data_IF_862947344527
#
_entry.id   IF_862947344527
#
_cell.length_a   1.000
_cell.length_b   1.000
_cell.length_c   1.000
_cell.angle_alpha   90.00
_cell.angle_beta   90.00
_cell.angle_gamma   90.00
#
_symmetry.space_group_name_H-M   'P 1'
#
loop_
_entity.id
_entity.type
_entity.pdbx_description
1 polymer ?
#
# COMPACT_ATOMS: atom_id res chain seq x y z
N UNK A 1 37.10 -35.08 17.81
CA UNK A 1 36.05 -35.58 18.03
C UNK A 1 35.16 -34.67 18.05
N UNK A 2 35.55 -33.99 16.83
CA UNK A 2 34.32 -33.81 15.81
C UNK A 2 32.81 -33.27 15.88
N UNK A 3 32.76 -31.69 15.65
CA UNK A 3 32.08 -30.81 14.79
C UNK A 3 30.30 -31.16 14.63
N UNK A 4 29.60 -30.64 14.94
CA UNK A 4 29.12 -29.74 13.86
C UNK A 4 28.07 -28.64 14.58
N UNK A 5 28.52 -27.50 13.76
CA UNK A 5 28.02 -26.90 12.82
C UNK A 5 26.01 -26.50 12.10
N UNK A 6 25.68 -25.63 12.54
CA UNK A 6 24.75 -25.33 12.58
C UNK A 6 23.98 -23.62 12.73
N UNK A 7 24.97 -22.91 11.98
CA UNK A 7 23.99 -22.75 10.74
C UNK A 7 22.74 -21.76 10.77
N UNK A 8 23.57 -20.37 11.07
CA UNK A 8 22.93 -19.38 11.31
C UNK A 8 22.02 -18.97 9.82
N UNK A 9 20.82 -19.62 9.57
CA UNK A 9 20.08 -19.87 8.26
C UNK A 9 19.37 -17.96 8.58
N UNK A 10 19.90 -17.47 7.60
CA UNK A 10 19.10 -16.19 7.43
C UNK A 10 18.39 -17.21 6.13
N UNK A 11 16.82 -17.11 6.95
CA UNK A 11 15.46 -17.56 6.16
C UNK A 11 15.82 -15.95 5.55
N UNK A 12 15.85 -15.49 4.35
CA UNK A 12 15.20 -15.05 3.89
C UNK A 12 14.07 -14.86 3.87
N UNK A 13 13.22 -14.43 3.85
CA UNK A 13 11.24 -14.24 4.52
C UNK A 13 10.46 -14.40 3.07
N UNK A 14 10.82 -15.28 3.08
CA UNK A 14 9.55 -15.71 1.12
C UNK A 14 8.23 -15.52 1.57
N UNK A 15 7.98 -14.41 0.62
CA UNK A 15 6.43 -14.07 0.87
C UNK A 15 5.65 -15.38 0.70
N UNK A 16 4.76 -15.75 1.51
CA UNK A 16 4.05 -16.91 1.53
C UNK A 16 2.57 -16.61 0.86
N UNK A 17 2.38 -17.11 -0.36
CA UNK A 17 0.59 -16.97 -0.36
C UNK A 17 -0.33 -17.50 1.05
N UNK A 18 -0.49 -16.99 1.46
CA UNK A 18 -1.73 -17.14 2.34
C UNK A 18 -3.24 -18.29 1.83
N UNK A 19 -3.45 -17.89 0.75
CA UNK A 19 -4.46 -18.41 -0.16
C UNK A 19 -4.02 -19.75 -0.19
N UNK A 20 -3.14 -20.29 -0.91
CA UNK A 20 -2.58 -21.44 -0.84
C UNK A 20 -1.60 -22.10 -0.32
N UNK A 21 -1.24 -21.57 0.91
CA UNK A 21 0.13 -21.67 1.66
C UNK A 21 0.98 -22.48 0.97
N UNK A 22 1.87 -21.65 -0.22
CA UNK A 22 3.02 -21.75 -1.02
C UNK A 22 3.86 -20.54 -1.27
N UNK A 23 4.96 -20.91 -1.74
CA UNK A 23 5.78 -19.74 -1.98
C UNK A 23 4.95 -19.12 -3.10
N UNK A 24 5.40 -17.43 -2.76
CA UNK A 24 5.10 -16.34 -3.58
C UNK A 24 6.06 -16.12 -4.77
N UNK A 25 6.71 -16.86 -5.73
CA UNK A 25 7.79 -17.39 -6.26
C UNK A 25 7.84 -16.33 -7.79
N UNK A 26 7.08 -16.57 -8.41
CA UNK A 26 6.02 -16.24 -9.93
C UNK A 26 4.84 -15.60 -10.24
N UNK A 27 4.58 -14.41 -10.88
CA UNK A 27 3.28 -13.76 -10.94
C UNK A 27 2.35 -13.72 -9.78
N UNK A 28 2.78 -12.64 -9.45
CA UNK A 28 2.01 -12.20 -7.88
C UNK A 28 1.38 -10.68 -8.48
N UNK A 29 0.38 -10.09 -7.10
CA UNK A 29 -0.12 -9.24 -7.14
C UNK A 29 -0.05 -8.72 -6.13
N UNK A 30 0.25 -7.66 -5.83
CA UNK A 30 0.50 -6.36 -4.58
C UNK A 30 -0.67 -6.03 -4.65
N UNK A 31 -1.87 -5.81 -3.41
CA UNK A 31 -2.95 -5.22 -3.15
C UNK A 31 -2.79 -3.72 -2.72
N UNK A 32 -3.24 -2.51 -2.83
CA UNK A 32 -3.11 -1.15 -2.11
C UNK A 32 -2.58 -1.45 -0.48
N UNK A 33 -3.23 -2.83 -0.11
CA UNK A 33 -2.65 -2.66 1.19
C UNK A 33 -1.55 -3.43 1.54
N UNK A 34 -0.53 -3.45 0.56
CA UNK A 34 0.71 -4.27 0.25
C UNK A 34 1.06 -5.40 1.07
N UNK A 35 0.00 -6.36 0.93
CA UNK A 35 -0.63 -7.62 0.90
C UNK A 35 0.14 -8.44 -0.64
N UNK A 36 0.84 -9.55 -0.77
CA UNK A 36 0.82 -10.12 -2.24
C UNK A 36 0.33 -11.41 -1.71
N UNK A 37 -0.27 -11.86 -3.09
CA UNK A 37 -0.55 -13.26 -3.29
C UNK A 37 -0.14 -13.48 -5.00
N UNK A 38 -0.58 -14.86 -4.78
CA UNK A 38 -0.22 -15.14 -6.52
C UNK A 38 -1.56 -14.75 -6.95
N UNK A 39 -1.04 -13.79 -8.61
CA UNK A 39 -2.66 -13.27 -9.52
C UNK A 39 -3.48 -14.50 -9.27
N UNK A 40 -3.70 -15.62 -9.69
CA UNK A 40 -4.48 -16.58 -10.00
C UNK A 40 -5.35 -16.53 -8.78
N UNK A 41 -4.85 -16.86 -7.25
CA UNK A 41 -5.37 -16.71 -6.00
C UNK A 41 -6.30 -15.70 -5.52
N UNK A 42 -5.64 -14.39 -5.63
CA UNK A 42 -6.05 -13.39 -5.61
C UNK A 42 -7.30 -13.31 -6.48
N UNK A 43 -7.39 -13.82 -8.14
CA UNK A 43 -8.20 -13.26 -8.64
C UNK A 43 -9.59 -14.19 -8.68
N UNK A 44 -9.15 -15.31 -8.04
CA UNK A 44 -10.50 -16.20 -7.90
C UNK A 44 -10.95 -15.67 -6.34
N UNK A 45 -9.91 -15.42 -5.31
CA UNK A 45 -10.43 -15.00 -4.13
C UNK A 45 -11.58 -14.03 -4.86
N UNK A 46 -10.74 -12.63 -5.09
CA UNK A 46 -12.26 -11.45 -5.19
C UNK A 46 -13.33 -11.82 -5.84
N UNK A 47 -13.22 -12.67 -6.67
CA UNK A 47 -14.96 -13.10 -7.36
C UNK A 47 -16.10 -13.17 -6.70
N UNK A 48 -15.49 -14.00 -4.86
CA UNK A 48 -16.48 -14.16 -4.33
C UNK A 48 -16.21 -13.50 -2.88
N UNK A 49 -15.37 -12.52 -2.41
CA UNK A 49 -15.00 -11.44 -1.81
C UNK A 49 -14.01 -10.56 -2.10
N UNK A 50 -14.47 -9.73 -2.38
CA UNK A 50 -13.76 -8.45 -2.94
C UNK A 50 -13.00 -7.38 -1.19
N UNK A 51 -12.42 -8.69 -0.90
CA UNK A 51 -11.47 -7.93 0.52
C UNK A 51 -9.99 -8.67 0.59
N UNK A 52 -9.18 -8.33 0.88
CA UNK A 52 -7.81 -8.85 0.90
C UNK A 52 -8.30 -9.82 2.53
N UNK A 53 -7.23 -10.68 2.08
CA UNK A 53 -7.63 -11.80 3.03
C UNK A 53 -7.05 -11.45 4.18
N UNK A 54 -6.05 -10.91 4.34
CA UNK A 54 -5.06 -10.85 5.60
C UNK A 54 -5.47 -9.62 6.24
N UNK A 55 -5.95 -8.23 5.96
CA UNK A 55 -6.15 -7.16 6.51
C UNK A 55 -8.02 -6.81 6.58
N UNK A 56 -8.30 -7.88 5.68
CA UNK A 56 -9.95 -7.56 5.34
C UNK A 56 -10.39 -5.68 4.51
N UNK A 57 -9.53 -5.25 4.23
CA UNK A 57 -9.78 -4.25 3.45
C UNK A 57 -10.29 -4.02 2.16
N UNK A 58 -10.97 -3.31 1.23
CA UNK A 58 -12.14 -3.56 0.68
C UNK A 58 -10.93 -3.58 -0.46
N UNK A 59 -10.88 -4.62 -1.39
CA UNK A 59 -10.16 -4.75 -3.27
C UNK A 59 -10.91 -3.66 -4.05
N UNK A 60 -10.58 -2.13 -4.22
CA UNK A 60 -11.05 -1.91 -5.74
C UNK A 60 -10.70 -2.45 -6.79
N UNK A 61 -11.35 -3.50 -6.71
CA UNK A 61 -10.94 -4.52 -8.37
C UNK A 61 -11.92 -4.23 -9.61
N UNK A 62 -11.24 -2.68 -9.72
CA UNK A 62 -11.86 -1.96 -11.00
C UNK A 62 -11.93 -2.57 -12.43
N UNK A 63 -12.36 -4.01 -12.20
CA UNK A 63 -12.20 -5.23 -13.49
C UNK A 63 -13.53 -4.00 -14.62
N UNK A 64 -14.81 -3.35 -14.15
CA UNK A 64 -15.63 -2.54 -14.81
C UNK A 64 -15.84 -1.02 -14.75
N UNK A 65 -14.68 -0.67 -14.15
CA UNK A 65 -13.91 0.60 -13.97
C UNK A 65 -13.14 1.29 -14.74
N UNK A 66 -12.02 -0.21 -15.29
CA UNK A 66 -11.16 0.34 -16.44
C UNK A 66 -11.73 0.94 -17.90
N UNK A 67 -12.97 0.46 -17.95
CA UNK A 67 -13.81 1.21 -19.25
C UNK A 67 -15.08 2.21 -18.70
N UNK A 68 -15.29 2.15 -17.86
CA UNK A 68 -16.29 3.24 -17.23
C UNK A 68 -15.68 4.50 -16.47
N UNK A 69 -15.03 5.44 -17.49
CA UNK A 69 -14.41 7.29 -17.21
C UNK A 69 -15.82 7.61 -16.73
N UNK A 70 -16.19 7.89 -15.41
CA UNK A 70 -16.88 8.36 -14.85
C UNK A 70 -16.89 10.02 -14.21
N UNK A 71 -16.98 10.83 -15.94
CA UNK A 71 -16.76 12.00 -15.20
C UNK A 71 -17.30 12.63 -14.55
N UNK A 72 -18.03 12.33 -13.29
CA UNK A 72 -18.78 12.96 -12.76
C UNK A 72 -18.30 12.26 -11.24
N UNK A 73 -17.12 11.39 -11.16
CA UNK A 73 -16.68 10.56 -10.70
C UNK A 73 -16.34 12.05 -9.14
N UNK A 74 -16.60 12.52 -8.15
CA UNK A 74 -16.43 13.32 -7.10
C UNK A 74 -15.34 12.87 -6.44
N UNK A 75 -14.61 11.71 -6.65
CA UNK A 75 -13.44 11.22 -5.96
C UNK A 75 -12.12 11.70 -6.80
N UNK A 76 -12.15 11.86 -8.08
CA UNK A 76 -11.39 12.39 -8.37
C UNK A 76 -10.97 13.75 -8.16
N UNK A 77 -11.61 15.04 -7.40
CA UNK A 77 -11.32 16.16 -6.79
C UNK A 77 -10.59 15.77 -5.47
N UNK A 78 -10.42 14.65 -4.87
CA UNK A 78 -9.92 14.42 -3.46
C UNK A 78 -8.35 14.01 -3.46
N UNK A 79 -7.88 13.55 -4.89
CA UNK A 79 -6.12 13.14 -5.17
C UNK A 79 -5.72 14.31 -5.38
N UNK A 80 -6.50 15.91 -5.73
CA UNK A 80 -5.45 17.49 -6.05
C UNK A 80 -5.33 17.99 -4.31
N UNK A 81 -6.42 17.85 -3.76
CA UNK A 81 -6.57 18.18 -2.19
C UNK A 81 -5.22 17.54 -1.19
N UNK A 82 -5.08 16.31 -1.50
CA UNK A 82 -4.17 15.91 -0.51
C UNK A 82 -3.07 16.77 -0.45
N UNK A 83 -2.17 16.71 -1.62
CA UNK A 83 -1.44 17.55 -2.27
C UNK A 83 -1.21 18.67 -1.96
N UNK A 84 -1.91 19.77 -2.18
CA UNK A 84 -2.03 21.10 -1.95
C UNK A 84 -2.41 21.41 -0.89
N UNK A 85 -3.72 20.69 0.23
CA UNK A 85 -3.54 21.28 1.67
C UNK A 85 -2.07 20.64 2.32
N UNK A 86 -1.76 19.93 2.44
CA UNK A 86 -0.39 19.36 2.75
C UNK A 86 0.86 20.67 2.47
N UNK A 87 0.87 21.01 1.11
CA UNK A 87 1.72 22.12 0.66
C UNK A 87 1.60 23.26 1.55
N UNK A 88 0.35 23.65 1.37
CA UNK A 88 -0.52 24.89 2.20
C UNK A 88 -0.26 24.83 3.34
N UNK A 89 -0.39 23.89 4.20
CA UNK A 89 -0.51 23.28 5.55
C UNK A 89 1.45 24.02 5.95
N UNK A 90 2.57 22.84 4.99
CA UNK A 90 3.32 23.06 5.53
C UNK A 90 4.55 24.81 5.28
N UNK A 91 3.57 25.22 3.96
CA UNK A 91 3.71 26.52 3.78
C UNK A 91 3.64 27.55 4.95
N UNK A 92 2.42 27.39 5.57
CA UNK A 92 1.77 28.54 6.36
C UNK A 92 2.45 27.93 8.28
N UNK A 93 3.12 26.92 8.37
CA UNK A 93 3.72 26.70 8.87
C UNK A 93 5.07 27.31 9.01
N UNK A 94 6.00 26.80 8.06
CA UNK A 94 7.17 27.55 7.36
C UNK A 94 7.22 29.40 7.97
N UNK A 95 6.40 29.73 7.50
CA UNK A 95 6.11 31.09 7.54
C UNK A 95 5.42 31.41 8.58
N UNK A 96 5.11 30.64 9.63
CA UNK A 96 4.44 31.32 11.14
C UNK A 96 5.97 30.97 11.77
N UNK A 97 6.76 29.85 11.57
CA UNK A 97 7.81 29.66 12.43
C UNK A 97 9.12 30.81 12.18
N UNK A 98 9.47 31.13 10.95
CA UNK A 98 10.03 32.51 9.84
C UNK A 98 9.95 33.72 11.12
N UNK A 99 8.34 33.73 11.33
CA UNK A 99 7.76 35.08 11.55
C UNK A 99 8.32 34.94 13.79
N UNK A 100 7.92 33.94 13.86
CA UNK A 100 8.32 34.17 15.52
C UNK A 100 10.00 33.99 15.89
N UNK A 101 10.67 33.08 14.69
CA UNK A 101 11.97 33.67 14.72
C UNK A 101 12.45 35.03 14.78
N UNK A 102 12.03 35.70 13.56
CA UNK A 102 12.29 37.30 13.67
C UNK A 102 11.82 37.98 14.53
N UNK A 103 10.90 37.41 15.09
CA UNK A 103 10.16 38.14 16.67
C UNK A 103 11.05 38.32 17.68
N UNK A 104 11.64 37.05 17.67
CA UNK A 104 12.20 36.23 19.11
C UNK A 104 13.68 36.76 18.82
N UNK A 105 14.18 37.88 17.20
CA UNK A 105 15.58 37.92 17.44
C UNK A 105 15.76 39.55 17.16
N UNK A 106 14.43 39.92 17.59
CA UNK A 106 14.25 41.50 17.78
C UNK A 106 14.38 42.11 19.39
#
# INVERSE_FOLDING_TARGET
MEINSEGYHVQEEKEECIICLDEVENEWRELECQHRYHKQCIENWIKVKAKCPLCMKKINDTREERNRIDINDPRLEEIHMIGIKRFIIYMCCVIILLIIVVISSS
#
